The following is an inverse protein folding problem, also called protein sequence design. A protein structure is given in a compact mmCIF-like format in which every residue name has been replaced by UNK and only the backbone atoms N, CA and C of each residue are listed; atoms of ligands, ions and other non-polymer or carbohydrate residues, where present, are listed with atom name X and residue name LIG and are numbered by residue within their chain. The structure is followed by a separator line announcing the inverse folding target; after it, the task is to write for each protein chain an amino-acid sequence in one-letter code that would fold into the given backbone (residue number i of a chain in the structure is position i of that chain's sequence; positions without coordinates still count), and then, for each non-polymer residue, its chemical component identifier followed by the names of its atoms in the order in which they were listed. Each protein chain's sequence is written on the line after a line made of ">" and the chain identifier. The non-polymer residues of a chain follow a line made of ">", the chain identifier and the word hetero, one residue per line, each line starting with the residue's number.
data_IF_688745518092
#
_entry.id   IF_688745518092
#
_cell.length_a   1.000
_cell.length_b   1.000
_cell.length_c   1.000
_cell.angle_alpha   90.00
_cell.angle_beta   90.00
_cell.angle_gamma   90.00
#
_symmetry.space_group_name_H-M   'P 1'
#
loop_
_entity.id
_entity.type
_entity.pdbx_description
1 polymer ?
#
# COMPACT_ATOMS: atom_id res chain seq x y z
N UNK A 1 24.19 -17.64 3.41
CA UNK A 1 24.26 -16.32 2.92
C UNK A 1 22.69 -15.49 4.07
N UNK A 2 23.09 -14.96 4.83
CA UNK A 2 22.01 -14.10 5.46
C UNK A 2 21.12 -12.91 4.71
N UNK A 3 19.96 -13.06 4.54
CA UNK A 3 19.15 -12.01 3.54
C UNK A 3 19.17 -10.52 3.90
N UNK A 4 19.34 -10.18 3.15
CA UNK A 4 18.94 -8.74 3.52
C UNK A 4 17.80 -7.82 3.65
N UNK A 5 17.95 -7.25 4.89
CA UNK A 5 16.71 -6.41 5.53
C UNK A 5 16.48 -5.56 4.65
N UNK A 6 15.39 -5.01 3.60
CA UNK A 6 14.69 -4.20 3.22
C UNK A 6 13.71 -3.13 3.97
N UNK A 7 13.91 -2.00 3.85
CA UNK A 7 12.71 -1.21 4.58
C UNK A 7 12.56 -0.32 3.43
N UNK A 8 11.06 -0.27 4.08
CA UNK A 8 10.05 0.29 3.16
C UNK A 8 9.19 1.71 3.44
N UNK A 9 9.34 2.47 3.24
CA UNK A 9 8.83 3.73 3.79
C UNK A 9 7.62 4.23 3.85
N UNK A 10 6.82 4.33 5.21
CA UNK A 10 5.10 4.22 4.89
C UNK A 10 4.82 5.92 5.38
N UNK A 11 5.44 6.49 3.72
CA UNK A 11 5.09 7.95 4.45
C UNK A 11 3.88 8.37 4.12
N UNK A 12 2.90 8.10 2.97
CA UNK A 12 1.51 8.48 2.55
C UNK A 12 0.58 8.36 3.65
N UNK A 13 1.17 7.56 5.17
CA UNK A 13 -0.05 7.07 5.68
C UNK A 13 0.15 8.02 6.98
N UNK A 14 1.09 9.21 7.13
CA UNK A 14 1.34 10.22 7.94
C UNK A 14 0.57 11.53 7.35
N UNK A 15 0.34 11.46 6.33
CA UNK A 15 -0.40 12.77 5.97
C UNK A 15 -1.61 12.35 6.30
N UNK A 16 -2.49 11.08 6.06
CA UNK A 16 -3.23 11.13 7.08
C UNK A 16 -3.75 11.53 8.23
N UNK A 17 -3.04 10.89 9.32
CA UNK A 17 -2.62 10.57 10.52
C UNK A 17 -2.39 12.34 11.04
N UNK A 18 -1.46 13.44 10.16
CA UNK A 18 -0.92 14.73 10.66
C UNK A 18 -2.39 15.82 10.44
N UNK A 19 -3.15 15.52 10.25
CA UNK A 19 -4.70 16.40 10.30
C UNK A 19 -4.91 17.16 9.50
N UNK A 20 -4.15 19.02 10.47
CA UNK A 20 -4.01 19.97 9.55
C UNK A 20 -2.81 20.05 8.17
N UNK A 21 -1.98 19.63 8.76
CA UNK A 21 -0.54 19.72 8.06
C UNK A 21 -0.19 18.76 6.89
N UNK A 22 -1.12 19.21 6.02
CA UNK A 22 -0.77 17.60 4.87
C UNK A 22 0.09 18.53 3.86
N UNK A 23 0.91 17.80 3.34
CA UNK A 23 2.08 18.26 2.05
C UNK A 23 1.42 19.10 0.81
N UNK A 24 1.90 19.45 0.50
CA UNK A 24 1.49 19.81 -0.75
C UNK A 24 2.52 18.98 -1.84
N UNK A 25 1.86 19.06 -3.40
CA UNK A 25 2.39 18.33 -4.48
C UNK A 25 4.37 19.16 -4.01
N UNK A 26 4.90 20.70 -4.50
CA UNK A 26 5.79 21.25 -3.89
C UNK A 26 6.90 20.68 -3.25
N UNK A 27 6.18 20.11 -1.57
CA UNK A 27 6.98 19.74 -0.82
C UNK A 27 7.18 18.52 -0.88
N UNK A 28 6.43 17.77 -1.41
CA UNK A 28 7.15 16.12 -1.94
C UNK A 28 7.89 16.02 -2.74
N UNK A 29 7.65 17.01 -4.12
CA UNK A 29 9.02 16.94 -4.58
C UNK A 29 10.04 17.66 -4.21
N UNK A 30 10.14 17.96 -3.27
CA UNK A 30 11.17 19.05 -2.34
C UNK A 30 11.69 17.46 -1.05
N UNK A 31 10.88 16.90 -0.96
CA UNK A 31 11.57 15.39 0.16
C UNK A 31 11.98 14.46 -0.66
N UNK A 32 11.63 14.33 -1.86
CA UNK A 32 11.73 12.85 -2.40
C UNK A 32 13.31 12.72 -2.51
N UNK A 33 14.11 13.73 -2.98
CA UNK A 33 15.77 13.36 -2.67
C UNK A 33 16.05 13.36 -1.62
N UNK A 34 15.61 13.79 -0.29
CA UNK A 34 16.53 14.12 0.93
C UNK A 34 15.98 12.19 0.95
N UNK A 35 15.16 11.93 1.13
CA UNK A 35 14.80 9.85 1.11
C UNK A 35 15.25 9.11 0.22
N UNK A 36 16.15 9.96 -1.08
CA UNK A 36 16.75 8.60 -1.65
C UNK A 36 18.31 9.07 -1.06
N UNK A 37 18.24 9.89 -0.73
CA UNK A 37 19.62 10.32 -0.47
C UNK A 37 20.20 9.59 1.17
N UNK A 38 19.45 9.36 1.84
CA UNK A 38 19.24 8.11 2.95
C UNK A 38 19.78 6.57 2.45
N UNK A 39 19.43 6.30 1.56
CA UNK A 39 20.27 5.02 0.99
C UNK A 39 19.64 3.73 1.30
N UNK A 40 18.42 4.02 2.39
CA UNK A 40 18.14 2.54 3.15
C UNK A 40 16.41 1.78 2.42
N UNK A 41 15.70 2.70 2.07
CA UNK A 41 14.88 2.28 2.02
C UNK A 41 14.69 1.66 0.05
N UNK A 42 14.26 0.60 -0.05
CA UNK A 42 13.67 -0.15 -1.05
C UNK A 42 12.21 0.11 -1.53
N UNK A 43 11.58 0.47 -1.48
CA UNK A 43 10.26 1.19 -1.06
C UNK A 43 10.13 2.61 -0.41
N UNK A 44 8.71 3.19 -1.10
CA UNK A 44 7.91 4.09 -0.48
C UNK A 44 6.65 3.96 -0.99
N UNK A 45 5.75 4.25 0.50
CA UNK A 45 4.53 4.38 -0.06
C UNK A 45 4.04 5.45 -0.14
N UNK A 46 3.88 6.04 -1.73
CA UNK A 46 3.96 7.38 -1.71
C UNK A 46 2.38 7.64 -2.48
N UNK A 47 1.32 7.13 -2.38
CA UNK A 47 -0.57 6.85 -2.33
C UNK A 47 -0.66 6.10 -2.03
N UNK A 48 -2.46 6.15 -2.28
CA UNK A 48 -3.27 5.54 -1.71
C UNK A 48 -4.62 6.17 -1.22
N UNK A 49 -5.74 5.59 -0.45
CA UNK A 49 -7.23 6.39 -0.13
C UNK A 49 -6.97 7.60 0.51
N UNK A 50 -6.05 7.94 1.22
CA UNK A 50 -6.32 8.90 1.81
C UNK A 50 -4.78 10.28 1.26
N UNK A 51 -4.44 9.70 0.51
CA UNK A 51 -3.33 10.78 -0.20
C UNK A 51 -4.22 11.62 -1.63
N UNK A 52 -5.26 10.79 -1.89
CA UNK A 52 -5.55 11.94 -3.23
C UNK A 52 -7.37 12.55 -2.39
N UNK A 53 -7.76 12.02 -0.95
CA UNK A 53 -8.45 12.90 -0.80
C UNK A 53 -8.15 14.17 -0.16
N UNK A 54 -6.39 13.97 0.85
CA UNK A 54 -5.76 15.09 1.26
C UNK A 54 -5.94 16.39 0.05
N UNK A 55 -5.06 15.68 -1.42
CA UNK A 55 -5.28 16.45 -2.37
C UNK A 55 -6.22 17.70 -2.97
N UNK A 56 -7.13 16.13 -3.09
CA UNK A 56 -8.31 17.23 -3.04
C UNK A 56 -9.18 18.33 -2.05
N UNK A 57 -8.26 18.23 -0.84
CA UNK A 57 -8.89 19.03 -0.10
C UNK A 57 -7.98 20.49 0.01
N UNK A 58 -6.55 19.82 -0.82
CA UNK A 58 -5.47 21.04 -0.78
C UNK A 58 -5.84 21.99 -1.84
N UNK A 59 -7.01 21.45 -2.59
CA UNK A 59 -7.29 22.17 -4.09
C UNK A 59 -6.42 21.52 -5.14
N UNK A 60 -5.52 20.57 -4.99
CA UNK A 60 -4.44 20.15 -5.67
C UNK A 60 -5.21 18.84 -6.69
N UNK A 61 -4.73 18.38 -8.12
CA UNK A 61 -4.73 17.42 -8.97
C UNK A 61 -4.10 16.38 -8.07
N UNK A 62 -4.75 15.41 -7.43
CA UNK A 62 -4.41 13.93 -7.10
C UNK A 62 -3.54 13.59 -8.09
N UNK A 63 -3.64 12.95 -9.12
CA UNK A 63 -2.95 12.31 -10.69
C UNK A 63 -1.38 13.21 -10.55
N UNK A 64 -1.83 14.65 -10.99
CA UNK A 64 -0.24 15.13 -10.63
C UNK A 64 0.31 15.07 -9.51
N UNK A 65 0.07 15.14 -8.34
CA UNK A 65 0.86 14.45 -7.28
C UNK A 65 1.42 13.13 -7.48
N UNK A 66 0.48 12.31 -7.41
CA UNK A 66 1.21 10.83 -7.49
C UNK A 66 2.10 10.78 -8.55
N UNK A 67 2.23 11.36 -9.54
CA UNK A 67 2.93 11.18 -10.80
C UNK A 67 4.28 11.77 -10.00
N UNK A 68 4.21 13.35 -9.71
CA UNK A 68 5.40 14.31 -9.26
C UNK A 68 5.86 13.49 -8.24
N UNK A 69 5.77 12.81 -7.27
CA UNK A 69 5.94 12.23 -6.05
C UNK A 69 7.49 10.78 -6.74
N UNK A 70 5.75 9.79 -7.35
CA UNK A 70 6.11 8.61 -7.88
C UNK A 70 7.61 8.81 -9.01
N UNK A 71 8.08 9.57 -9.62
CA UNK A 71 8.99 9.61 -10.85
C UNK A 71 10.12 9.56 -9.84
N UNK A 72 10.68 10.33 -8.98
CA UNK A 72 12.01 10.71 -8.55
C UNK A 72 12.13 9.35 -7.99
N UNK A 73 11.51 8.49 -7.10
CA UNK A 73 12.35 7.33 -6.46
C UNK A 73 12.01 5.86 -7.54
N UNK A 74 11.14 5.84 -8.80
CA UNK A 74 11.47 5.25 -9.79
C UNK A 74 12.52 5.38 -10.41
N UNK A 75 13.56 6.30 -10.50
CA UNK A 75 14.39 6.84 -11.48
C UNK A 75 15.76 6.62 -10.61
N UNK A 76 15.55 6.48 -8.76
CA UNK A 76 16.56 6.36 -8.62
C UNK A 76 16.24 4.30 -7.80
N UNK A 77 15.67 3.95 -8.61
CA UNK A 77 15.76 2.35 -8.42
C UNK A 77 14.84 2.44 -7.24
N UNK A 78 13.92 3.01 -6.90
CA UNK A 78 13.22 2.70 -5.58
C UNK A 78 11.57 2.31 -5.99
N UNK A 79 11.32 1.65 -5.61
CA UNK A 79 9.96 0.89 -5.54
C UNK A 79 8.81 1.93 -5.24
N UNK A 80 8.05 2.38 -5.70
CA UNK A 80 7.06 2.90 -5.37
C UNK A 80 5.51 2.18 -4.74
N UNK A 81 4.71 2.61 -4.13
CA UNK A 81 3.27 1.55 -3.45
C UNK A 81 2.40 2.64 -3.37
N UNK A 82 1.39 1.96 -3.72
CA UNK A 82 0.10 2.51 -3.04
C UNK A 82 -0.65 1.73 -1.34
N UNK A 83 -1.71 2.03 -0.78
CA UNK A 83 -2.51 1.69 0.08
C UNK A 83 -4.14 1.67 -0.76
N UNK A 84 -4.28 0.25 -0.90
CA UNK A 84 -5.59 -0.23 -1.71
C UNK A 84 -6.36 -1.05 -0.48
N UNK A 85 -7.52 -0.30 -0.80
CA UNK A 85 -8.61 -0.57 0.37
C UNK A 85 -9.55 -2.00 -0.31
N UNK A 86 -9.29 -2.79 -1.02
CA UNK A 86 -9.71 -3.69 -1.25
C UNK A 86 -11.36 -3.33 -2.30
N UNK A 87 -12.14 -3.48 -1.59
CA UNK A 87 -13.79 -3.36 -2.86
C UNK A 87 -13.83 -1.52 -2.61
N UNK A 88 -13.21 -1.02 -1.81
CA UNK A 88 -13.60 0.34 -1.46
C UNK A 88 -12.61 1.25 -2.22
N UNK A 89 -11.06 0.13 -3.12
CA UNK A 89 -10.10 1.14 -3.88
C UNK A 89 -9.56 2.08 -2.49
N UNK A 90 -9.54 3.14 -3.34
CA UNK A 90 -8.55 4.52 -3.11
C UNK A 90 -9.97 5.37 -2.22
N UNK A 91 -11.13 4.72 -2.06
CA UNK A 91 -12.61 5.38 -1.46
C UNK A 91 -13.02 5.01 -0.09
N UNK A 92 -13.98 5.43 0.36
CA UNK A 92 -14.41 5.22 1.89
C UNK A 92 -15.54 4.31 1.89
N UNK A 93 -16.18 4.23 0.73
CA UNK A 93 -17.17 2.78 0.05
C UNK A 93 -16.72 2.56 -0.76
N UNK A 94 -17.85 1.24 -1.51
CA UNK A 94 -17.06 0.30 -2.23
C UNK A 94 -17.43 1.07 -3.63
N UNK A 95 -16.14 0.60 -4.65
CA UNK A 95 -16.35 0.92 -5.62
C UNK A 95 -16.59 0.20 -7.03
N UNK A 96 -17.33 0.53 -8.19
CA UNK A 96 -17.67 -0.30 -9.35
C UNK A 96 -16.84 -1.18 -9.36
N UNK A 97 -16.81 -2.46 -10.06
CA UNK A 97 -15.42 -2.98 -10.60
C UNK A 97 -14.26 -3.10 -12.07
N UNK A 98 -15.36 -2.17 -12.70
CA UNK A 98 -14.71 -1.72 -14.07
C UNK A 98 -14.17 -0.38 -13.60
N UNK A 99 -14.21 0.43 -13.05
CA UNK A 99 -13.72 1.49 -11.97
C UNK A 99 -12.21 0.77 -11.35
N UNK A 100 -12.42 -0.23 -10.27
CA UNK A 100 -11.51 -0.60 -9.81
C UNK A 100 -10.57 -1.40 -10.61
N UNK A 101 -10.72 -1.77 -11.88
CA UNK A 101 -10.10 -2.80 -12.84
C UNK A 101 -8.97 -1.39 -13.87
N UNK A 102 -9.70 -0.08 -13.85
CA UNK A 102 -9.50 1.13 -14.63
C UNK A 102 -8.03 1.23 -13.81
N UNK A 103 -8.29 1.67 -12.20
CA UNK A 103 -7.71 2.56 -11.53
C UNK A 103 -6.35 1.86 -11.58
N UNK A 104 -6.23 0.50 -11.77
CA UNK A 104 -4.66 -0.21 -11.23
C UNK A 104 -3.91 0.44 -12.95
N UNK A 105 -4.54 0.22 -13.95
CA UNK A 105 -3.76 0.88 -15.24
C UNK A 105 -3.22 2.36 -14.64
N UNK A 106 -4.74 3.15 -14.54
CA UNK A 106 -4.07 4.88 -14.82
C UNK A 106 -2.80 4.75 -13.15
N UNK A 107 -2.95 4.23 -11.89
CA UNK A 107 -1.88 4.36 -11.03
C UNK A 107 -0.49 3.48 -11.43
N UNK A 108 -0.58 2.62 -12.42
CA UNK A 108 1.10 1.66 -13.17
C UNK A 108 1.16 2.85 -13.71
N UNK A 109 0.27 3.54 -14.71
CA UNK A 109 1.38 4.94 -15.47
C UNK A 109 1.02 5.96 -15.02
N UNK A 110 0.93 6.35 -13.54
CA UNK A 110 1.38 7.40 -13.02
C UNK A 110 2.83 7.08 -11.84
N UNK A 111 2.74 6.25 -12.10
CA UNK A 111 4.41 5.51 -11.73
C UNK A 111 4.49 4.45 -10.54
N UNK A 112 3.11 3.77 -10.11
CA UNK A 112 3.13 3.07 -9.09
C UNK A 112 3.21 1.80 -9.09
N UNK A 113 4.30 0.86 -8.58
CA UNK A 113 4.73 -0.45 -8.96
C UNK A 113 3.96 -1.49 -8.12
N UNK A 114 3.33 -1.41 -7.00
CA UNK A 114 2.97 -2.27 -6.37
C UNK A 114 1.55 -1.43 -5.58
N UNK A 115 0.70 -2.71 -5.23
CA UNK A 115 -0.28 -1.93 -4.48
C UNK A 115 -0.62 -3.03 -3.59
N UNK A 116 -0.45 -2.08 -2.01
CA UNK A 116 -1.01 -2.98 -0.79
C UNK A 116 -2.19 -3.28 -0.77
N UNK A 117 -2.94 -4.29 -1.09
CA UNK A 117 -4.39 -4.62 -0.81
C UNK A 117 -4.66 -5.57 0.23
N UNK A 118 -5.63 -4.87 0.95
CA UNK A 118 -6.24 -5.19 1.89
C UNK A 118 -7.94 -5.16 2.35
N UNK A 119 -8.44 -5.71 3.17
CA UNK A 119 -9.67 -5.81 3.81
C UNK A 119 -9.70 -6.20 5.15
N UNK A 120 -10.06 -5.16 5.59
CA UNK A 120 -10.20 -4.83 7.66
C UNK A 120 -10.61 -6.40 8.12
N UNK A 121 -11.45 -6.53 7.35
CA UNK A 121 -11.42 -8.29 7.90
C UNK A 121 -11.51 -9.22 7.75
N UNK A 122 -10.51 -9.50 6.67
CA UNK A 122 -9.57 -10.11 5.93
C UNK A 122 -10.50 -10.92 4.99
N UNK A 123 -11.34 -10.56 4.34
CA UNK A 123 -12.47 -11.22 3.10
C UNK A 123 -11.57 -11.32 1.94
N UNK A 124 -10.99 -12.24 1.46
CA UNK A 124 -10.70 -12.75 0.48
C UNK A 124 -11.49 -12.20 -1.09
N UNK A 125 -12.54 -12.62 -0.95
CA UNK A 125 -13.48 -12.13 -1.68
C UNK A 125 -13.69 -10.77 -2.52
N UNK A 126 -12.70 -9.80 -1.42
CA UNK A 126 -13.34 -8.87 -1.62
C UNK A 126 -11.81 -8.21 -1.97
N UNK A 127 -10.54 -9.03 -1.94
CA UNK A 127 -9.20 -8.80 -2.49
C UNK A 127 -8.75 -9.57 -3.96
N UNK A 128 -9.07 -10.65 -4.22
CA UNK A 128 -9.03 -11.73 -4.61
C UNK A 128 -9.31 -10.57 -6.27
N UNK A 129 -10.52 -10.22 -6.53
CA UNK A 129 -10.50 -9.66 -8.09
C UNK A 129 -9.40 -8.58 -8.20
N UNK A 130 -9.01 -7.59 -7.08
CA UNK A 130 -8.08 -6.62 -7.74
C UNK A 130 -6.79 -7.55 -7.53
N UNK A 131 -6.43 -8.39 -7.20
CA UNK A 131 -4.98 -9.14 -7.88
C UNK A 131 -5.06 -9.57 -9.04
N UNK A 132 -6.19 -9.80 -9.73
CA UNK A 132 -6.03 -10.02 -11.24
C UNK A 132 -5.59 -8.31 -12.24
N UNK A 133 -6.79 -7.75 -11.40
CA UNK A 133 -6.86 -6.36 -11.88
C UNK A 133 -5.00 -5.89 -12.09
N UNK A 134 -4.87 -5.72 -10.59
CA UNK A 134 -3.17 -5.32 -10.78
C UNK A 134 -2.19 -5.82 -11.48
N UNK A 135 -2.41 -7.03 -11.80
CA UNK A 135 -1.15 -8.14 -12.66
C UNK A 135 -2.03 -7.31 -14.01
N UNK A 136 -3.11 -7.29 -14.34
CA UNK A 136 -3.63 -6.71 -15.86
C UNK A 136 -3.05 -5.01 -15.86
N UNK A 137 -2.78 -4.53 -14.95
CA UNK A 137 -2.34 -3.41 -14.89
C UNK A 137 -0.81 -2.78 -15.03
N UNK A 138 0.19 -3.78 -14.93
CA UNK A 138 1.30 -3.82 -14.83
C UNK A 138 1.99 -3.70 -13.37
N UNK A 139 0.99 -4.02 -12.45
CA UNK A 139 1.16 -3.53 -10.64
C UNK A 139 1.51 -5.30 -10.10
N UNK A 140 2.72 -5.04 -9.51
CA UNK A 140 2.43 -6.34 -8.17
C UNK A 140 1.94 -6.17 -7.20
N UNK A 141 0.82 -7.29 -7.18
CA UNK A 141 -0.54 -7.56 -5.78
C UNK A 141 0.97 -7.71 -4.72
N UNK A 142 0.57 -7.08 -3.20
CA UNK A 142 0.90 -7.30 -2.27
C UNK A 142 -0.19 -7.46 -1.58
N UNK A 143 -0.50 -8.89 -0.84
CA UNK A 143 -1.77 -8.47 0.13
C UNK A 143 -1.63 -8.58 1.50
N UNK A 144 -2.45 -7.90 2.08
CA UNK A 144 -2.36 -7.52 3.58
C UNK A 144 -3.08 -8.79 4.20
N UNK A 145 -2.47 -9.26 5.20
CA UNK A 145 -3.15 -10.07 6.20
C UNK A 145 -3.44 -8.80 7.52
N UNK A 146 -4.47 -7.93 7.67
CA UNK A 146 -4.80 -7.68 8.89
C UNK A 146 -4.71 -7.75 9.94
N UNK A 147 -3.84 -8.07 10.71
CA UNK A 147 -3.69 -8.55 12.31
C UNK A 147 -4.35 -8.03 13.38
N UNK A 148 -4.62 -8.81 13.75
CA UNK A 148 -5.85 -8.78 15.22
C UNK A 148 -5.45 -10.03 16.34
N UNK A 149 -6.02 -9.90 17.29
CA UNK A 149 -6.02 -10.65 18.31
C UNK A 149 -7.49 -11.11 18.62
N UNK A 150 -7.50 -12.69 18.52
CA UNK A 150 -8.63 -12.88 19.49
C UNK A 150 -9.39 -14.54 18.97
N UNK A 151 -10.08 -15.31 19.73
CA UNK A 151 -9.63 -16.41 19.59
C UNK A 151 -10.57 -17.60 18.07
N UNK A 152 -10.90 -16.04 17.69
CA UNK A 152 -10.89 -16.87 15.77
C UNK A 152 -9.50 -16.70 15.02
N UNK A 153 -8.63 -15.62 15.32
CA UNK A 153 -7.79 -15.42 14.52
C UNK A 153 -6.39 -16.27 14.97
N UNK A 154 -6.65 -17.56 14.51
CA UNK A 154 -5.45 -18.08 14.82
C UNK A 154 -4.37 -18.55 13.86
N UNK A 155 -2.91 -19.10 14.20
CA UNK A 155 -1.96 -19.66 12.70
C UNK A 155 -3.04 -19.69 11.55
N UNK A 156 -3.89 -20.95 12.15
CA UNK A 156 -4.26 -21.55 10.86
C UNK A 156 -5.48 -21.05 9.91
N UNK A 157 -5.93 -19.71 10.72
CA UNK A 157 -6.51 -18.58 10.31
C UNK A 157 -5.56 -17.94 9.14
N UNK A 158 -5.05 -17.73 9.55
CA UNK A 158 -4.01 -16.62 8.54
C UNK A 158 -3.46 -17.70 7.51
N UNK A 159 -3.17 -18.90 7.70
CA UNK A 159 -2.39 -19.43 6.67
C UNK A 159 -3.48 -20.08 5.56
N UNK A 160 -4.45 -19.91 5.90
CA UNK A 160 -5.99 -20.69 5.01
C UNK A 160 -6.03 -19.24 4.46
N UNK A 161 -5.68 -17.96 4.64
CA UNK A 161 -6.33 -16.39 3.68
C UNK A 161 -5.19 -16.39 2.98
N UNK A 162 -3.78 -16.67 3.41
CA UNK A 162 -2.59 -16.39 2.98
C UNK A 162 -2.30 -17.68 1.21
N UNK A 163 -3.02 -18.87 1.47
CA UNK A 163 -3.22 -20.16 0.81
C UNK A 163 -3.74 -19.23 -0.33
N UNK A 164 -4.81 -19.07 0.38
CA UNK A 164 -6.47 -18.19 -0.69
C UNK A 164 -5.57 -17.31 -1.77
N UNK A 165 -4.67 -15.84 -1.10
CA UNK A 165 -4.16 -15.22 -1.61
C UNK A 165 -3.58 -15.76 -2.73
N UNK A 166 -2.32 -16.42 -2.20
CA UNK A 166 -0.99 -16.60 -2.97
C UNK A 166 -1.83 -18.20 -4.51
N UNK A 167 -2.75 -18.94 -4.42
CA UNK A 167 -3.44 -19.45 -5.12
C UNK A 167 -4.74 -18.38 -6.06
N UNK A 168 -4.56 -17.32 -5.87
CA UNK A 168 -5.33 -16.06 -6.31
C UNK A 168 -4.35 -15.65 -7.19
N UNK A 169 -2.85 -15.87 -7.41
CA UNK A 169 -1.79 -14.76 -7.48
C UNK A 169 -0.99 -13.68 -7.07
N UNK A 170 -1.53 -13.32 -5.60
CA UNK A 170 -0.73 -12.90 -5.05
C UNK A 170 0.54 -13.10 -4.81
N UNK A 171 2.01 -12.11 -5.05
CA UNK A 171 2.84 -12.18 -5.34
C UNK A 171 3.56 -11.87 -4.11
N UNK A 172 3.18 -11.15 -3.10
CA UNK A 172 3.96 -11.05 -1.73
C UNK A 172 2.49 -10.20 -1.23
N UNK A 173 3.13 -11.04 0.32
CA UNK A 173 2.43 -11.25 1.67
C UNK A 173 2.57 -9.94 2.03
N UNK A 174 1.59 -9.43 3.20
CA UNK A 174 2.14 -8.63 4.07
C UNK A 174 1.28 -8.55 4.99
N UNK A 175 1.97 -8.57 6.17
CA UNK A 175 1.66 -8.96 7.74
C UNK A 175 1.65 -7.30 8.02
N UNK A 176 0.03 -6.70 8.41
CA UNK A 176 -0.18 -5.37 8.44
C UNK A 176 -1.03 -5.58 9.71
N UNK A 177 -0.03 -5.17 11.05
CA UNK A 177 -0.06 -5.07 12.05
C UNK A 177 -0.49 -3.94 12.77
N UNK A 178 -1.58 -3.19 11.99
CA UNK A 178 -2.26 -1.92 12.55
C UNK A 178 -2.33 -1.67 14.05
N UNK A 179 -2.50 -2.56 14.95
CA UNK A 179 -2.39 -2.28 16.61
C UNK A 179 -1.24 -2.41 17.16
N UNK A 180 0.18 -3.07 16.63
CA UNK A 180 1.27 -3.27 17.04
C UNK A 180 1.42 -4.63 18.10
N UNK A 181 0.22 -5.52 18.07
CA UNK A 181 0.00 -6.50 18.41
C UNK A 181 1.39 -7.44 18.71
N UNK A 182 1.91 -7.82 17.21
CA UNK A 182 3.57 -8.50 17.20
C UNK A 182 4.43 -8.11 18.19
N UNK A 183 4.25 -6.38 18.49
CA UNK A 183 5.07 -5.83 18.98
C UNK A 183 5.13 -6.19 20.52
N UNK A 184 3.87 -6.47 20.94
CA UNK A 184 4.02 -6.75 22.24
C UNK A 184 3.55 -7.99 23.02
N UNK A 185 3.72 -8.56 21.93
CA UNK A 185 3.20 -10.49 22.25
C UNK A 185 4.94 -10.79 23.10
N UNK A 186 5.62 -11.66 23.43
CA UNK A 186 7.18 -12.36 23.96
C UNK A 186 7.21 -13.00 22.76
N UNK A 187 7.09 -13.19 21.29
CA UNK A 187 7.68 -13.60 20.24
C UNK A 187 8.08 -12.56 19.95
N UNK A 188 8.28 -10.92 20.16
CA UNK A 188 9.41 -10.04 20.26
C UNK A 188 10.34 -10.68 20.31
N UNK A 189 10.68 -10.90 21.70
CA UNK A 189 11.77 -11.39 22.36
C UNK A 189 12.58 -12.73 22.27
N UNK A 190 12.40 -13.27 21.28
CA UNK A 190 12.74 -14.86 20.63
C UNK A 190 13.23 -14.28 19.67
#
# INVERSE_FOLDING_TARGET
>A
MKKKIQFSLVYRDMWQSSGKFQPRKDQLERIAPVIIDMGCFARVETNGGAFEQVNLLAGENPNDAVRAFCKPFNEAGIKTHMLDRGLNALRMYPVPDDVRALMYKVKAKQGTNITRIFDGLNDVRNIIPSIKWAKEGGMTPQCALCITNSPVHTLEYYMNIADQLIAAGAEEICLKDMACLLYTSDAADE
#
